data_IF_157227483299
#
_entry.id   IF_157227483299
#
_cell.length_a   1.000
_cell.length_b   1.000
_cell.length_c   1.000
_cell.angle_alpha   90.00
_cell.angle_beta   90.00
_cell.angle_gamma   90.00
#
_symmetry.space_group_name_H-M   'P 1'
#
loop_
_entity.id
_entity.type
_entity.pdbx_description
1 polymer ?
#
# COMPACT_ATOMS: atom_id res chain seq x y z
N UNK A 1 26.43 -17.33 -9.12
CA UNK A 1 25.67 -16.37 -8.54
C UNK A 1 24.36 -16.84 -9.30
N UNK A 2 23.04 -17.40 -9.27
CA UNK A 2 21.99 -17.18 -9.65
C UNK A 2 21.05 -16.11 -9.67
N UNK A 3 20.84 -15.50 -10.72
CA UNK A 3 20.24 -14.21 -10.21
C UNK A 3 18.75 -14.59 -10.39
N UNK A 4 17.67 -14.55 -8.99
CA UNK A 4 16.00 -14.47 -9.26
C UNK A 4 15.51 -13.45 -9.48
N UNK A 5 15.10 -12.82 -10.74
CA UNK A 5 14.40 -11.80 -11.63
C UNK A 5 13.23 -12.21 -11.11
N UNK A 6 12.30 -13.25 -10.48
CA UNK A 6 11.31 -13.66 -10.34
C UNK A 6 11.02 -13.35 -8.91
N UNK A 7 11.78 -13.23 -8.06
CA UNK A 7 11.49 -12.76 -6.64
C UNK A 7 12.00 -11.36 -5.87
N UNK A 8 11.04 -11.15 -5.17
CA UNK A 8 11.49 -9.89 -4.79
C UNK A 8 11.36 -9.52 -3.29
N UNK A 9 12.20 -8.62 -2.54
CA UNK A 9 11.77 -8.39 -1.46
C UNK A 9 10.65 -7.67 -0.95
N UNK A 10 10.25 -7.31 0.48
CA UNK A 10 9.37 -6.43 0.53
C UNK A 10 10.10 -4.76 0.22
N UNK A 11 9.25 -4.21 -0.41
CA UNK A 11 9.92 -2.25 -0.87
C UNK A 11 9.91 -1.67 0.46
N UNK A 12 11.41 -2.09 1.20
CA UNK A 12 11.17 -1.42 2.42
C UNK A 12 11.85 -0.06 2.14
N UNK A 13 12.79 -0.06 0.41
CA UNK A 13 13.69 1.14 0.35
C UNK A 13 13.73 2.39 0.82
N UNK A 14 12.11 2.83 0.36
CA UNK A 14 11.78 4.40 0.31
C UNK A 14 11.96 4.53 1.76
N UNK A 15 11.03 3.57 2.71
CA UNK A 15 10.48 3.68 3.92
C UNK A 15 12.14 3.96 4.93
N UNK A 16 12.87 2.83 4.45
CA UNK A 16 14.61 2.68 5.05
C UNK A 16 15.51 4.33 4.93
N UNK A 17 15.19 5.00 3.66
CA UNK A 17 15.76 5.98 2.82
C UNK A 17 15.33 7.15 3.63
N UNK A 18 14.31 7.91 3.93
CA UNK A 18 13.21 8.34 4.42
C UNK A 18 13.45 8.08 5.97
N UNK A 19 13.72 7.15 6.97
CA UNK A 19 14.39 7.39 8.15
C UNK A 19 15.51 7.76 8.64
N UNK A 20 16.73 7.36 7.64
CA UNK A 20 17.80 7.65 7.99
C UNK A 20 18.20 9.47 7.64
N UNK A 21 16.93 9.71 6.57
CA UNK A 21 16.93 11.84 6.65
C UNK A 21 16.53 12.23 7.28
N UNK A 22 15.62 11.47 8.22
CA UNK A 22 14.95 12.28 9.24
C UNK A 22 15.50 11.82 10.22
N UNK A 23 16.15 10.72 10.92
CA UNK A 23 17.40 10.68 11.77
C UNK A 23 17.94 11.53 11.96
N UNK A 24 19.01 11.73 10.42
CA UNK A 24 20.05 12.37 10.29
C UNK A 24 19.53 14.19 10.55
N UNK A 25 18.64 14.60 10.43
CA UNK A 25 17.92 16.00 10.11
C UNK A 25 18.03 16.03 11.97
N UNK A 26 17.39 15.30 13.08
CA UNK A 26 17.16 15.30 14.06
C UNK A 26 18.73 15.74 15.15
N UNK A 27 19.21 14.62 14.11
CA UNK A 27 20.62 14.86 15.05
C UNK A 27 21.48 16.12 15.02
N UNK A 28 21.63 16.59 13.28
CA UNK A 28 22.25 17.64 13.06
C UNK A 28 21.90 18.95 12.62
N UNK A 29 20.52 18.91 12.98
CA UNK A 29 19.40 19.74 12.76
C UNK A 29 19.57 20.30 11.15
N UNK A 30 20.25 20.13 10.15
CA UNK A 30 19.82 19.92 8.92
C UNK A 30 19.91 19.01 8.06
N UNK A 31 18.83 18.82 6.98
CA UNK A 31 18.19 17.51 6.09
C UNK A 31 19.35 17.31 5.06
N UNK A 32 19.78 16.47 4.57
CA UNK A 32 20.26 15.94 3.86
C UNK A 32 19.86 15.79 2.57
N UNK A 33 19.40 16.32 1.71
CA UNK A 33 18.58 16.64 0.99
C UNK A 33 19.29 15.66 -0.81
N UNK A 34 20.67 16.09 -0.31
CA UNK A 34 21.30 15.63 -1.93
C UNK A 34 21.55 13.53 -1.37
N UNK A 35 21.49 13.22 0.20
CA UNK A 35 21.01 11.92 -0.01
C UNK A 35 19.88 11.81 -0.11
N UNK A 36 18.43 12.75 0.04
CA UNK A 36 17.20 11.90 -0.56
C UNK A 36 16.89 11.98 -1.78
N UNK A 37 17.46 13.39 -2.84
CA UNK A 37 17.59 12.98 -4.16
C UNK A 37 17.99 11.87 -4.92
N UNK A 38 19.12 11.96 -4.10
CA UNK A 38 20.29 10.53 -4.87
C UNK A 38 19.15 8.81 -4.62
N UNK A 39 18.76 8.79 -3.33
CA UNK A 39 17.87 7.77 -2.53
C UNK A 39 16.56 7.86 -3.55
N UNK A 40 15.90 8.73 -3.92
CA UNK A 40 14.71 8.75 -4.75
C UNK A 40 14.54 8.47 -6.25
N UNK A 41 16.22 9.18 -7.16
CA UNK A 41 16.13 8.14 -8.52
C UNK A 41 16.29 6.81 -8.51
N UNK A 42 17.04 5.90 -7.25
CA UNK A 42 17.05 4.83 -6.86
C UNK A 42 15.75 3.96 -7.40
N UNK A 43 15.20 4.68 -6.02
CA UNK A 43 13.37 4.15 -5.90
C UNK A 43 12.76 4.27 -7.17
N UNK A 44 12.62 5.37 -7.58
CA UNK A 44 11.85 5.35 -8.91
C UNK A 44 11.84 4.10 -9.52
N UNK A 45 13.10 3.69 -10.01
CA UNK A 45 13.31 2.51 -10.34
C UNK A 45 12.65 1.05 -10.24
N UNK A 46 13.26 1.20 -8.92
CA UNK A 46 12.32 -0.11 -8.02
C UNK A 46 10.38 0.09 -8.62
N UNK A 47 10.47 1.45 -7.99
CA UNK A 47 8.89 1.73 -8.19
C UNK A 47 8.35 1.13 -9.64
N UNK A 48 8.75 1.48 -11.00
CA UNK A 48 8.37 1.24 -12.18
C UNK A 48 8.90 -0.38 -12.31
N UNK A 49 9.82 -0.99 -11.90
CA UNK A 49 10.19 -2.41 -11.89
C UNK A 49 8.45 -2.94 -11.35
N UNK A 50 8.11 -2.69 -10.03
CA UNK A 50 7.22 -3.26 -9.33
C UNK A 50 5.84 -2.28 -9.97
N UNK A 51 5.90 -1.74 -10.42
CA UNK A 51 4.28 -1.48 -10.88
C UNK A 51 4.44 -1.96 -12.55
N UNK A 52 5.27 -1.97 -13.30
CA UNK A 52 4.98 -3.17 -14.60
C UNK A 52 5.13 -4.00 -14.35
N UNK A 53 5.19 -5.32 -13.44
CA UNK A 53 5.23 -6.65 -13.23
C UNK A 53 4.42 -6.99 -12.43
N UNK A 54 3.52 -6.37 -11.53
CA UNK A 54 2.63 -7.30 -10.97
C UNK A 54 1.41 -7.04 -10.66
N UNK A 55 0.55 -5.86 -11.75
CA UNK A 55 -0.41 -6.04 -12.22
C UNK A 55 -0.80 -6.14 -13.36
N UNK A 56 -0.99 -7.87 -13.99
CA UNK A 56 -1.30 -8.04 -15.13
C UNK A 56 -2.72 -7.66 -15.26
N UNK A 57 -4.07 -7.48 -14.57
CA UNK A 57 -5.10 -6.74 -15.58
C UNK A 57 -5.24 -5.57 -14.98
N UNK A 58 -4.15 -4.80 -14.70
CA UNK A 58 -4.17 -3.17 -14.81
C UNK A 58 -5.50 -3.27 -13.21
N UNK A 59 -6.19 -3.63 -12.94
CA UNK A 59 -6.81 -3.56 -11.90
C UNK A 59 -6.79 -2.71 -10.20
N UNK A 60 -5.11 -2.49 -10.25
CA UNK A 60 -4.19 -2.45 -8.88
C UNK A 60 -3.98 -3.14 -7.89
N UNK A 61 -4.60 -4.08 -8.47
CA UNK A 61 -4.34 -5.46 -7.54
C UNK A 61 -2.94 -6.51 -7.90
N UNK A 62 -1.89 -6.56 -7.12
CA UNK A 62 -0.96 -7.28 -6.97
C UNK A 62 -0.62 -8.36 -6.60
N UNK A 63 -0.29 -9.17 -7.51
CA UNK A 63 0.08 -10.84 -7.83
C UNK A 63 1.60 -11.23 -7.89
N UNK A 64 1.49 -12.66 -7.24
CA UNK A 64 2.97 -12.86 -7.91
C UNK A 64 4.39 -12.83 -7.20
N UNK A 65 5.17 -13.72 -6.86
CA UNK A 65 6.27 -13.68 -6.46
C UNK A 65 6.61 -12.61 -5.25
N UNK A 66 5.61 -12.80 -4.03
CA UNK A 66 6.28 -11.95 -2.77
C UNK A 66 6.98 -12.82 -1.78
N UNK A 67 7.77 -12.74 -1.29
CA UNK A 67 8.36 -12.79 -0.77
C UNK A 67 8.78 -12.69 0.88
N UNK A 68 9.71 -13.58 1.95
CA UNK A 68 9.48 -13.89 2.73
C UNK A 68 8.15 -14.18 3.61
N UNK A 69 6.77 -14.08 2.60
CA UNK A 69 5.73 -15.01 3.72
C UNK A 69 4.58 -15.82 3.02
N UNK A 70 6.04 -16.70 1.86
CA UNK A 70 5.70 -17.77 0.72
C UNK A 70 5.35 -18.69 1.33
N UNK A 71 5.49 -19.25 2.95
CA UNK A 71 5.62 -20.40 3.74
C UNK A 71 4.45 -20.21 4.30
N UNK A 72 3.31 -19.01 4.25
CA UNK A 72 2.21 -18.85 5.15
C UNK A 72 0.75 -18.97 4.16
N UNK A 73 1.04 -18.85 3.07
CA UNK A 73 0.17 -19.65 2.32
C UNK A 73 -0.41 -20.49 1.94
N UNK A 74 -1.41 -21.12 1.80
CA UNK A 74 -1.67 -22.50 1.40
C UNK A 74 -1.14 -23.00 -0.09
N UNK A 75 -0.69 -21.98 -0.75
CA UNK A 75 -0.07 -22.24 -2.12
C UNK A 75 0.63 -21.41 -2.42
N UNK A 76 2.49 -22.10 -2.71
CA UNK A 76 3.20 -21.03 -3.18
C UNK A 76 2.83 -20.19 -4.47
N UNK A 77 3.44 -18.92 -3.68
CA UNK A 77 2.97 -17.69 -4.01
C UNK A 77 3.62 -17.39 -5.61
N UNK A 78 5.05 -17.82 -4.93
CA UNK A 78 6.12 -17.67 -6.40
C UNK A 78 6.32 -18.39 -7.51
N UNK A 79 5.27 -18.99 -7.88
CA UNK A 79 4.71 -19.43 -9.17
C UNK A 79 3.22 -19.82 -9.27
N UNK A 80 2.77 -19.50 -11.07
CA UNK A 80 2.01 -19.42 -11.34
C UNK A 80 1.32 -20.98 -11.05
N UNK A 81 0.14 -21.10 -10.83
CA UNK A 81 -1.03 -22.38 -10.59
C UNK A 81 -0.81 -23.16 -11.57
N UNK A 82 -1.11 -23.99 -12.00
CA UNK A 82 -0.87 -25.08 -13.15
C UNK A 82 -1.95 -24.96 -13.92
N UNK A 83 -3.42 -24.26 -13.54
CA UNK A 83 -4.81 -24.58 -13.83
C UNK A 83 -5.07 -23.40 -14.08
N UNK A 84 -4.16 -22.05 -14.10
CA UNK A 84 -4.47 -20.91 -14.91
C UNK A 84 -4.99 -20.38 -13.49
N UNK A 85 -5.01 -20.83 -12.51
CA UNK A 85 -5.66 -19.53 -11.04
C UNK A 85 -4.65 -18.68 -10.82
N UNK A 86 -5.09 -17.49 -10.76
CA UNK A 86 -4.36 -16.26 -9.62
C UNK A 86 -4.65 -15.75 -8.26
N UNK A 87 -3.63 -15.64 -7.62
CA UNK A 87 -3.52 -15.51 -6.48
C UNK A 87 -3.74 -13.69 -6.39
N UNK A 88 -4.68 -12.81 -5.78
CA UNK A 88 -4.96 -11.73 -5.71
C UNK A 88 -4.43 -11.35 -4.27
N UNK A 89 -3.20 -10.85 -4.44
CA UNK A 89 -2.44 -10.98 -3.15
C UNK A 89 -2.99 -9.41 -2.14
N UNK A 90 -3.04 -9.51 -0.97
CA UNK A 90 -3.45 -8.54 -0.02
C UNK A 90 -2.17 -7.86 0.65
N UNK A 91 -1.54 -8.75 1.15
CA UNK A 91 -0.11 -8.16 1.48
C UNK A 91 0.72 -7.41 0.14
N UNK A 92 0.73 -8.15 -0.84
CA UNK A 92 1.27 -7.85 -2.18
C UNK A 92 0.85 -6.29 -2.66
N UNK A 93 -0.39 -5.78 -2.52
CA UNK A 93 -0.79 -4.70 -2.79
C UNK A 93 -0.39 -4.07 -2.20
N UNK A 94 -0.59 -4.58 -0.56
CA UNK A 94 -0.01 -3.42 0.44
C UNK A 94 1.10 -2.24 0.67
N UNK A 95 2.06 -3.93 0.33
CA UNK A 95 3.59 -3.43 0.16
C UNK A 95 3.58 -2.15 -0.89
N UNK A 96 2.58 -2.09 -1.65
CA UNK A 96 2.82 -1.44 -2.90
C UNK A 96 2.11 -0.18 -2.48
N UNK A 97 1.34 -0.25 -1.43
CA UNK A 97 0.74 1.30 -0.99
C UNK A 97 1.49 1.77 0.15
N UNK A 98 2.54 1.04 1.10
CA UNK A 98 3.49 1.68 1.70
C UNK A 98 4.58 2.19 0.64
N UNK A 99 5.22 1.65 -0.21
CA UNK A 99 5.81 1.96 -0.86
C UNK A 99 5.64 3.47 -1.55
N UNK A 100 4.50 3.56 -2.10
CA UNK A 100 3.98 4.73 -2.90
C UNK A 100 3.38 5.96 -1.83
N UNK A 101 3.28 5.94 -0.41
CA UNK A 101 3.21 6.70 0.80
C UNK A 101 4.69 7.28 1.07
N UNK A 102 5.48 6.26 1.39
CA UNK A 102 7.07 6.76 1.71
C UNK A 102 7.27 7.37 0.41
N UNK A 103 7.44 6.78 -0.84
CA UNK A 103 8.10 7.98 -1.54
C UNK A 103 7.15 9.28 -1.97
N UNK A 104 6.11 9.39 -1.78
CA UNK A 104 5.31 10.65 -1.76
C UNK A 104 5.86 11.38 -0.40
N UNK A 105 5.70 11.08 0.98
CA UNK A 105 6.71 11.66 1.36
C UNK A 105 8.15 12.12 1.58
N UNK A 106 8.94 11.46 0.63
CA UNK A 106 10.22 12.09 0.08
C UNK A 106 10.03 12.82 -0.61
N UNK A 107 8.77 12.92 -1.59
CA UNK A 107 8.92 14.17 -2.40
C UNK A 107 8.26 15.28 -1.99
N UNK A 108 7.32 15.17 -1.02
CA UNK A 108 7.06 16.42 -0.20
C UNK A 108 8.09 17.26 0.13
N UNK A 109 8.85 16.32 1.12
CA UNK A 109 9.71 17.03 1.42
C UNK A 109 10.88 17.40 0.95
N UNK A 110 11.22 17.04 -0.60
CA UNK A 110 11.97 17.55 -1.63
C UNK A 110 11.35 18.67 -2.16
N UNK A 111 10.05 18.87 -1.82
CA UNK A 111 8.87 19.83 -2.31
C UNK A 111 8.93 21.56 -1.91
N UNK A 112 9.70 20.92 0.02
CA UNK A 112 10.04 22.24 0.67
C UNK A 112 10.97 22.75 0.06
N UNK A 113 11.71 22.38 -0.70
CA UNK A 113 13.31 23.16 -1.56
C UNK A 113 12.60 23.40 -2.89
N UNK A 114 12.37 22.71 -4.01
CA UNK A 114 11.64 23.11 -5.24
C UNK A 114 10.51 22.65 -5.41
N UNK A 115 9.40 22.98 -5.27
CA UNK A 115 7.79 22.64 -5.43
C UNK A 115 7.60 22.12 -6.89
N UNK A 116 7.91 23.02 -7.60
CA UNK A 116 8.33 22.82 -9.36
C UNK A 116 8.28 21.61 -10.10
N UNK A 117 9.91 20.91 -9.23
CA UNK A 117 10.11 19.89 -9.40
C UNK A 117 9.74 18.73 -9.47
N UNK A 118 8.88 19.04 -8.06
CA UNK A 118 8.31 17.26 -7.68
C UNK A 118 6.90 17.31 -7.29
N UNK A 119 6.10 18.57 -7.77
CA UNK A 119 4.49 18.68 -7.59
C UNK A 119 3.73 17.67 -9.14
N UNK A 120 4.63 16.78 -10.10
CA UNK A 120 4.11 15.87 -10.96
C UNK A 120 3.96 14.75 -10.07
N UNK A 121 5.35 14.12 -9.51
CA UNK A 121 5.82 13.34 -8.57
C UNK A 121 4.58 12.78 -7.33
N UNK A 122 4.36 14.47 -6.43
CA UNK A 122 3.20 14.50 -5.54
C UNK A 122 1.76 13.60 -6.17
N UNK A 123 1.44 14.09 -7.69
CA UNK A 123 0.21 13.73 -8.21
C UNK A 123 0.37 12.16 -8.64
N UNK A 124 1.32 12.38 -8.78
CA UNK A 124 1.47 10.66 -9.38
C UNK A 124 1.51 9.68 -8.21
N UNK A 125 2.23 9.69 -7.17
CA UNK A 125 2.12 8.65 -5.99
C UNK A 125 0.55 9.12 -5.66
N UNK A 126 -0.18 10.11 -5.19
CA UNK A 126 -1.27 10.26 -4.63
C UNK A 126 -2.09 9.40 -5.23
N UNK A 127 -2.72 9.73 -6.72
CA UNK A 127 -2.94 8.85 -7.30
C UNK A 127 -2.88 7.18 -7.48
N UNK A 128 -1.63 6.86 -7.56
CA UNK A 128 -1.53 5.58 -7.70
C UNK A 128 -1.47 5.19 -5.84
N UNK A 129 -1.48 5.55 -4.60
CA UNK A 129 -1.83 5.00 -3.76
C UNK A 129 -3.12 4.96 -3.44
N UNK A 130 -4.37 6.30 -4.20
CA UNK A 130 -5.43 6.16 -4.24
C UNK A 130 -5.95 4.73 -4.89
N UNK A 131 -5.51 4.88 -5.98
CA UNK A 131 -5.85 3.67 -6.74
C UNK A 131 -5.48 2.26 -6.28
N UNK A 132 -4.47 1.92 -5.45
CA UNK A 132 -3.79 0.91 -4.83
C UNK A 132 -5.40 0.49 -3.29
N UNK A 133 -5.41 1.89 -2.89
CA UNK A 133 -6.88 2.01 -1.42
C UNK A 133 -7.94 1.42 -2.49
N UNK A 134 -8.08 2.20 -3.15
CA UNK A 134 -9.85 1.60 -3.97
C UNK A 134 -9.95 0.42 -4.30
N UNK A 135 -8.62 -0.54 -5.14
CA UNK A 135 -8.74 -1.52 -5.51
C UNK A 135 -9.02 -2.52 -4.28
N UNK A 136 -7.94 -2.44 -3.40
CA UNK A 136 -8.23 -3.04 -1.81
C UNK A 136 -9.38 -3.00 -1.36
N UNK A 137 -10.02 -2.31 -1.18
CA UNK A 137 -11.04 -1.93 -0.40
C UNK A 137 -12.75 -2.06 -1.33
N UNK A 138 -12.51 -1.84 -2.80
CA UNK A 138 -14.06 -1.66 -2.97
C UNK A 138 -13.78 -2.62 -4.34
N UNK A 139 -14.96 -3.59 -4.80
CA UNK A 139 -15.40 -4.26 -5.38
C UNK A 139 -15.04 -4.13 -7.12
N UNK A 140 -15.35 -2.82 -6.97
CA UNK A 140 -15.14 -2.23 -8.57
C UNK A 140 -15.83 -2.69 -10.19
N UNK A 141 -17.10 -3.43 -9.75
CA UNK A 141 -17.33 -4.44 -10.87
C UNK A 141 -16.37 -5.90 -10.73
N UNK A 142 -15.33 -5.77 -10.23
CA UNK A 142 -14.90 -7.22 -10.21
C UNK A 142 -15.63 -8.35 -9.31
N UNK A 143 -16.20 -7.82 -8.61
CA UNK A 143 -17.54 -9.03 -7.83
C UNK A 143 -16.80 -9.63 -6.46
N UNK A 144 -15.31 -9.15 -6.17
CA UNK A 144 -15.00 -8.82 -4.78
C UNK A 144 -13.99 -8.10 -4.48
N UNK A 145 -13.27 -8.37 -3.08
CA UNK A 145 -12.57 -7.59 -2.70
C UNK A 145 -11.53 -8.18 -1.67
N UNK A 146 -10.39 -7.56 -1.10
CA UNK A 146 -9.47 -8.76 -0.41
C UNK A 146 -10.06 -8.42 1.31
N UNK A 147 -10.52 -8.17 1.30
CA UNK A 147 -11.51 -7.47 2.63
C UNK A 147 -12.63 -8.68 2.94
N UNK A 148 -12.32 -9.77 3.94
CA UNK A 148 -13.79 -10.61 4.27
C UNK A 148 -14.43 -9.93 5.26
N UNK A 149 -16.02 -9.51 5.11
CA UNK A 149 -16.78 -8.86 5.76
C UNK A 149 -17.36 -10.11 6.86
N UNK A 150 -17.08 -10.90 6.98
CA UNK A 150 -17.40 -12.02 7.79
C UNK A 150 -16.38 -11.92 8.69
N UNK A 151 -15.10 -12.30 8.40
CA UNK A 151 -13.80 -12.68 9.34
C UNK A 151 -13.57 -11.00 9.79
N UNK A 152 -13.11 -10.00 9.20
CA UNK A 152 -13.05 -8.98 9.25
C UNK A 152 -11.46 -8.81 9.68
N UNK A 153 -10.84 -9.23 8.30
CA UNK A 153 -9.70 -9.26 8.08
C UNK A 153 -9.58 -9.19 6.69
N UNK A 154 -8.31 -9.02 6.30
CA UNK A 154 -7.79 -9.06 5.11
C UNK A 154 -7.05 -10.57 4.31
N UNK A 155 -7.70 -11.50 3.51
CA UNK A 155 -7.39 -12.10 2.35
C UNK A 155 -6.40 -12.37 1.56
N UNK A 156 -5.52 -13.28 0.80
CA UNK A 156 -5.69 -13.19 -0.41
C UNK A 156 -6.73 -14.19 -1.38
N UNK A 157 -7.01 -13.70 -2.45
CA UNK A 157 -8.54 -14.11 -3.11
C UNK A 157 -7.67 -15.17 -4.55
N UNK A 158 -8.11 -16.34 -4.08
CA UNK A 158 -8.04 -17.11 -5.34
C UNK A 158 -9.07 -16.85 -6.49
N UNK A 159 -8.36 -16.09 -7.58
CA UNK A 159 -9.18 -15.85 -8.92
C UNK A 159 -8.89 -17.08 -9.60
N UNK A 160 -10.31 -18.13 -10.16
CA UNK A 160 -10.05 -19.51 -11.26
C UNK A 160 -10.48 -18.58 -12.74
N UNK A 161 -10.01 -19.26 -13.58
CA UNK A 161 -10.20 -19.34 -15.32
C UNK A 161 -11.57 -18.86 -15.39
N UNK A 162 -12.87 -19.79 -14.69
CA UNK A 162 -14.10 -19.44 -14.84
C UNK A 162 -14.50 -18.44 -14.38
N UNK A 163 -13.32 -17.83 -13.99
CA UNK A 163 -14.09 -16.16 -13.15
C UNK A 163 -14.24 -16.51 -11.65
N UNK A 164 -14.81 -17.76 -11.44
CA UNK A 164 -15.04 -17.86 -9.97
C UNK A 164 -13.62 -17.53 -8.83
N UNK A 165 -14.11 -16.73 -7.42
CA UNK A 165 -13.12 -16.62 -6.30
C UNK A 165 -13.31 -16.96 -5.04
N UNK A 166 -12.33 -17.42 -4.68
CA UNK A 166 -12.47 -18.05 -3.33
C UNK A 166 -11.38 -16.83 -2.37
N UNK A 167 -12.18 -16.66 -1.03
CA UNK A 167 -10.90 -16.23 0.18
C UNK A 167 -9.98 -17.58 0.57
N UNK A 168 -8.51 -17.17 0.33
CA UNK A 168 -7.31 -18.16 1.29
C UNK A 168 -7.34 -17.83 2.65
N UNK A 169 -8.45 -18.24 3.32
CA UNK A 169 -8.84 -18.09 4.68
C UNK A 169 -7.61 -18.38 5.62
N UNK A 170 -6.16 -17.73 5.52
CA UNK A 170 -5.47 -18.40 6.46
C UNK A 170 -5.05 -17.19 7.45
N UNK A 171 -5.65 -17.11 8.82
CA UNK A 171 -5.45 -16.00 9.42
C UNK A 171 -3.53 -15.62 9.78
N UNK A 172 -2.85 -14.98 9.40
CA UNK A 172 -1.50 -14.61 9.40
C UNK A 172 -1.16 -13.16 9.32
N UNK A 173 0.12 -12.94 9.76
CA UNK A 173 0.76 -12.36 9.56
C UNK A 173 0.63 -11.02 7.89
N UNK A 174 0.57 -11.60 6.94
CA UNK A 174 -0.35 -11.54 5.33
C UNK A 174 -1.19 -10.35 5.67
N UNK A 175 -2.37 -10.59 6.28
CA UNK A 175 -3.42 -10.12 6.41
C UNK A 175 -3.06 -9.16 7.30
N UNK A 176 -1.97 -8.84 8.07
CA UNK A 176 -1.80 -7.31 8.94
C UNK A 176 -0.71 -6.08 8.51
N UNK A 177 -0.14 -6.81 7.33
CA UNK A 177 0.66 -5.83 6.32
C UNK A 177 0.07 -4.43 5.46
N UNK A 178 -1.51 -4.28 5.22
CA UNK A 178 -2.04 -3.94 4.88
C UNK A 178 -2.43 -2.52 5.96
N UNK A 179 -2.00 -2.68 7.49
CA UNK A 179 -1.71 -1.26 8.58
C UNK A 179 -0.39 -0.92 8.16
N UNK A 180 0.42 -1.17 7.76
CA UNK A 180 1.66 -0.66 7.34
C UNK A 180 1.54 0.63 6.28
N UNK A 181 0.75 0.55 5.01
CA UNK A 181 0.09 1.60 4.49
C UNK A 181 -0.60 2.81 5.12
N UNK A 182 0.66 3.31 5.97
CA UNK A 182 0.04 4.60 6.67
C UNK A 182 1.28 5.65 6.68
N UNK A 183 0.75 7.47 6.30
CA UNK A 183 1.38 8.03 6.49
C UNK A 183 0.95 9.43 7.26
N UNK A 184 1.55 10.00 7.58
CA UNK A 184 0.67 11.63 7.94
C UNK A 184 1.39 12.64 7.67
N UNK A 185 1.04 13.91 7.36
CA UNK A 185 1.73 14.97 5.99
C UNK A 185 0.78 16.37 7.19
N UNK A 186 1.37 17.37 7.32
CA UNK A 186 0.89 18.51 8.20
C UNK A 186 0.15 19.12 7.39
N UNK A 187 -0.82 19.52 7.85
CA UNK A 187 -2.23 19.72 7.29
C UNK A 187 -1.84 21.16 6.13
N UNK A 188 -0.93 21.91 6.51
CA UNK A 188 -0.53 23.10 5.60
C UNK A 188 0.25 22.50 4.26
N UNK A 189 1.06 21.54 4.56
CA UNK A 189 1.53 20.24 3.60
C UNK A 189 0.43 20.56 2.47
N UNK A 190 -0.42 19.65 3.09
CA UNK A 190 -2.03 19.05 1.79
C UNK A 190 -2.91 20.22 1.49
N UNK A 191 -2.26 21.50 2.39
CA UNK A 191 -2.73 22.68 1.65
C UNK A 191 -2.00 23.59 0.55
N UNK A 192 -0.80 23.28 0.60
CA UNK A 192 0.34 24.02 -0.37
C UNK A 192 0.36 22.92 -1.29
N UNK A 193 0.37 21.70 -1.29
CA UNK A 193 0.18 20.90 -2.41
C UNK A 193 -0.97 20.65 -3.09
N UNK A 194 -2.15 20.85 -4.00
CA UNK A 194 -3.02 20.40 -4.34
C UNK A 194 -3.36 19.03 -4.55
N UNK A 195 -2.02 18.30 -5.29
CA UNK A 195 -2.07 16.97 -5.26
C UNK A 195 -2.43 16.24 -4.42
N UNK A 196 -1.99 16.70 -2.89
CA UNK A 196 -2.46 16.02 -2.02
C UNK A 196 -3.88 15.63 -1.82
N UNK A 197 -5.17 16.12 -2.55
CA UNK A 197 -5.95 16.17 -2.10
C UNK A 197 -6.64 14.80 -2.01
N UNK A 198 -6.36 13.56 -1.18
CA UNK A 198 -6.59 12.06 -1.85
C UNK A 198 -7.93 12.11 -1.65
N UNK A 199 -9.12 13.00 -1.34
CA UNK A 199 -10.41 12.77 -1.11
C UNK A 199 -10.65 13.15 -2.22
N UNK A 200 -10.47 14.33 -3.17
CA UNK A 200 -10.51 14.29 -4.61
C UNK A 200 -10.61 12.92 -5.44
N UNK A 201 -9.03 12.66 -5.63
CA UNK A 201 -8.29 11.92 -6.27
C UNK A 201 -9.79 10.71 -6.25
N UNK A 202 -9.78 10.12 -4.67
CA UNK A 202 -11.05 9.17 -4.75
C UNK A 202 -12.01 9.48 -4.96
N UNK A 203 -12.59 10.84 -5.07
CA UNK A 203 -14.15 10.56 -5.54
C UNK A 203 -14.26 11.02 -7.21
N UNK A 204 -13.32 11.16 -7.86
CA UNK A 204 -12.88 10.87 -9.41
C UNK A 204 -12.84 9.16 -9.68
N UNK A 205 -11.71 8.25 -8.77
CA UNK A 205 -11.94 7.28 -9.41
C UNK A 205 -12.82 6.25 -8.67
N UNK A 206 -13.83 6.48 -8.31
CA UNK A 206 -15.47 6.13 -7.79
C UNK A 206 -16.53 6.29 -8.94
N UNK A 207 -16.24 7.82 -9.38
CA UNK A 207 -17.02 8.39 -10.83
C UNK A 207 -16.34 7.40 -11.87
N UNK A 208 -15.54 7.24 -12.09
CA UNK A 208 -14.73 6.60 -13.01
C UNK A 208 -14.92 5.04 -13.34
N UNK A 209 -15.39 4.28 -12.01
CA UNK A 209 -15.44 2.94 -12.27
C UNK A 209 -16.84 2.80 -11.29
N UNK A 210 -17.84 3.62 -11.54
CA UNK A 210 -19.28 3.57 -11.05
C UNK A 210 -19.64 3.01 -9.53
N UNK A 211 -18.84 2.97 -8.62
CA UNK A 211 -18.61 2.33 -7.42
C UNK A 211 -18.61 3.61 -6.25
N UNK A 212 -19.88 3.21 -5.36
CA UNK A 212 -20.09 4.70 -4.44
C UNK A 212 -18.65 4.86 -3.37
N UNK A 213 -18.26 6.13 -3.17
CA UNK A 213 -17.61 6.73 -2.65
C UNK A 213 -17.43 6.26 -1.03
N UNK A 214 -19.06 6.27 -0.31
CA UNK A 214 -18.84 6.08 0.89
C UNK A 214 -18.04 5.41 1.66
N UNK A 215 -18.25 4.07 0.86
CA UNK A 215 -17.01 2.90 1.41
C UNK A 215 -15.63 3.44 2.05
N UNK A 216 -14.99 4.59 1.38
CA UNK A 216 -13.60 4.74 1.19
C UNK A 216 -13.00 6.34 1.79
N UNK A 217 -14.35 6.92 1.57
CA UNK A 217 -14.64 8.21 2.28
C UNK A 217 -13.66 8.81 3.67
N UNK A 218 -13.24 7.72 4.35
CA UNK A 218 -12.89 7.96 5.46
C UNK A 218 -11.02 7.89 5.92
N UNK A 219 -10.75 7.60 4.56
CA UNK A 219 -8.93 7.57 4.36
C UNK A 219 -8.68 8.84 4.27
N UNK A 220 -8.73 10.10 4.65
CA UNK A 220 -8.32 11.48 4.88
C UNK A 220 -8.71 11.99 6.61
N UNK A 221 -8.21 10.85 7.58
CA UNK A 221 -8.73 11.83 8.69
C UNK A 221 -7.80 12.58 8.99
N UNK A 222 -8.32 14.03 9.65
CA UNK A 222 -7.95 14.83 10.21
C UNK A 222 -7.64 14.98 11.61
N UNK A 223 -6.42 15.07 12.23
CA UNK A 223 -6.64 15.17 13.35
C UNK A 223 -5.54 16.56 13.78
N UNK A 224 -6.23 17.87 14.29
CA UNK A 224 -5.52 18.87 14.59
C UNK A 224 -4.88 19.45 13.35
N UNK A 225 -4.25 19.31 13.35
CA UNK A 225 -2.81 19.74 12.60
C UNK A 225 -2.22 19.06 11.21
N UNK A 226 -2.59 17.67 11.35
CA UNK A 226 -2.20 16.61 10.55
C UNK A 226 -3.47 15.34 9.78
N UNK A 227 -3.23 15.36 8.50
CA UNK A 227 -3.98 14.33 8.06
C UNK A 227 -2.86 13.07 7.84
N UNK A 228 -3.67 11.72 8.09
CA UNK A 228 -3.26 10.95 8.05
C UNK A 228 -4.09 10.00 6.66
N UNK A 229 -2.78 9.55 5.71
CA UNK A 229 -3.48 8.45 4.58
C UNK A 229 -3.08 7.46 5.16
N UNK A 230 -4.06 6.47 5.06
CA UNK A 230 -4.21 4.74 5.49
C UNK A 230 -4.80 4.30 4.07
N UNK A 231 -4.31 3.20 3.91
CA UNK A 231 -5.08 2.44 2.98
C UNK A 231 -6.19 1.07 3.76
N UNK A 232 -6.25 1.19 5.04
CA UNK A 232 -6.70 0.77 6.18
C UNK A 232 -7.98 1.41 6.64
N UNK A 233 -9.31 1.35 6.31
CA UNK A 233 -10.02 2.46 7.19
C UNK A 233 -10.29 2.12 8.02
N UNK A 234 -10.96 2.92 9.36
CA UNK A 234 -10.97 3.06 10.66
C UNK A 234 -11.85 1.56 11.06
N UNK A 235 -12.69 1.10 10.90
CA UNK A 235 -14.02 0.59 10.82
C UNK A 235 -13.15 -0.78 10.38
N UNK A 236 -12.80 -1.02 9.87
CA UNK A 236 -11.84 -2.41 9.58
C UNK A 236 -10.08 -2.31 10.15
N UNK A 237 -9.58 -1.37 10.79
CA UNK A 237 -8.61 -1.50 11.58
C UNK A 237 -9.07 -1.52 12.78
N UNK A 238 -10.10 -1.23 13.40
CA UNK A 238 -10.61 -1.48 14.87
C UNK A 238 -10.44 -3.07 14.72
N UNK A 239 -11.39 -3.81 13.63
CA UNK A 239 -11.67 -5.45 13.34
C UNK A 239 -10.82 -5.71 13.24
N UNK A 240 -9.26 -5.68 12.79
CA UNK A 240 -8.21 -5.98 12.67
C UNK A 240 -7.50 -5.84 13.97
N UNK A 241 -7.48 -5.09 14.76
CA UNK A 241 -6.87 -4.98 15.96
C UNK A 241 -7.72 -5.60 17.25
N UNK A 242 -8.51 -6.08 17.24
CA UNK A 242 -9.66 -6.78 18.13
C UNK A 242 -8.90 -8.68 17.72
N UNK A 243 -8.38 -8.93 16.70
CA UNK A 243 -8.10 -10.19 16.67
C UNK A 243 -6.39 -10.12 16.95
N UNK A 244 -5.48 -8.85 16.83
CA UNK A 244 -4.83 -8.55 16.94
C UNK A 244 -4.27 -9.30 18.92
N UNK A 245 -5.26 -8.53 19.48
CA UNK A 245 -5.35 -8.51 20.84
C UNK A 245 -6.19 -9.72 21.00
N UNK A 246 -6.41 -10.81 20.33
CA UNK A 246 -7.01 -12.26 20.78
C UNK A 246 -6.10 -12.95 21.09
N UNK A 247 -6.43 -13.39 22.25
CA UNK A 247 -4.79 -14.61 22.89
C UNK A 247 -5.33 -15.53 22.27
N UNK A 248 -6.78 -16.16 22.00
CA UNK A 248 -6.51 -17.57 21.39
C UNK A 248 -6.07 -17.35 19.74
N UNK A 249 -5.74 -15.95 19.11
CA UNK A 249 -5.38 -15.64 17.95
C UNK A 249 -3.74 -14.92 17.94
N UNK A 250 -3.60 -14.28 17.63
CA UNK A 250 -2.12 -13.38 17.28
C UNK A 250 -1.21 -12.91 18.79
N UNK A 251 -2.16 -12.58 19.64
CA UNK A 251 -1.64 -12.00 21.10
C UNK A 251 -0.72 -13.32 22.14
N UNK A 252 0.00 -13.75 22.20
CA UNK A 252 0.84 -14.80 23.05
C UNK A 252 0.79 -14.12 24.23
N UNK A 253 1.30 -14.85 25.52
CA UNK A 253 1.26 -14.52 26.60
C UNK A 253 2.14 -13.71 27.13
N UNK A 254 3.59 -13.80 26.05
CA UNK A 254 5.04 -12.55 26.09
C UNK A 254 4.77 -11.51 25.16
N UNK A 255 3.17 -11.03 24.74
CA UNK A 255 3.02 -9.80 23.77
C UNK A 255 3.07 -10.35 22.48
#
# INVERSE_FOLDING_TARGET
>A
YEWALADANPPIGAWAGLRIFQISRRHTGEGDYSFLRASLRELLLEYGWWTNRTDRNGDNLFEGGFLGLDNIAIFDRRYPLKDGSRIEQSDGTSWMGLLSLNLLQTVVLLAEENSEEYIDLCARFTRDFSRLTFALNSPSGRGYVNWDEQDGFYYDVLKRPDGSTDYLRTRSISGLIPILAVASFHADEVKAIPALNISQTLAELGEERGAPFDSISHLGSWNHDRALFSIVPPERLRRILERVFDEDEFLSPYG
#
